data_IF_203892196926
#
_entry.id   IF_203892196926
#
_cell.length_a   1.000
_cell.length_b   1.000
_cell.length_c   1.000
_cell.angle_alpha   90.00
_cell.angle_beta   90.00
_cell.angle_gamma   90.00
#
_symmetry.space_group_name_H-M   'P 1'
#
loop_
_entity.id
_entity.type
_entity.pdbx_description
1 polymer ?
#
# COMPACT_ATOMS: atom_id res chain seq x y z
N UNK A 1 -20.79 37.90 -12.15
CA UNK A 1 -19.98 36.40 -11.23
C UNK A 1 -19.11 35.62 -12.27
N UNK A 2 -18.31 35.37 -12.87
CA UNK A 2 -17.11 35.18 -14.18
C UNK A 2 -17.40 33.53 -14.19
N UNK A 3 -17.25 33.18 -15.52
CA UNK A 3 -17.53 32.00 -15.81
C UNK A 3 -16.46 30.63 -15.19
N UNK A 4 -15.60 30.90 -14.69
CA UNK A 4 -14.13 30.73 -14.09
C UNK A 4 -15.14 30.31 -12.72
N UNK A 5 -15.47 30.76 -11.80
CA UNK A 5 -16.34 30.91 -10.12
C UNK A 5 -17.37 29.75 -10.52
N UNK A 6 -18.02 30.06 -11.67
CA UNK A 6 -19.51 28.82 -12.02
C UNK A 6 -18.67 27.05 -11.84
N UNK A 7 -17.40 27.45 -12.83
CA UNK A 7 -16.84 25.90 -13.18
C UNK A 7 -16.47 25.47 -11.64
N UNK A 8 -15.51 26.55 -10.94
CA UNK A 8 -15.08 25.65 -9.88
C UNK A 8 -15.72 25.42 -8.65
N UNK A 9 -17.11 25.81 -8.09
CA UNK A 9 -17.88 26.05 -7.70
C UNK A 9 -18.69 24.37 -7.96
N UNK A 10 -19.00 23.86 -8.99
CA UNK A 10 -19.28 22.49 -10.22
C UNK A 10 -18.15 21.57 -9.37
N UNK A 11 -17.33 21.94 -9.79
CA UNK A 11 -15.81 20.57 -9.07
C UNK A 11 -16.14 20.24 -7.77
N UNK A 12 -16.29 21.13 -6.75
CA UNK A 12 -16.23 20.99 -5.24
C UNK A 12 -17.84 20.39 -5.23
N UNK A 13 -18.70 20.82 -6.03
CA UNK A 13 -20.36 20.38 -5.77
C UNK A 13 -20.42 18.98 -6.07
N UNK A 14 -19.48 18.19 -7.11
CA UNK A 14 -19.78 17.11 -7.94
C UNK A 14 -19.02 16.10 -6.41
N UNK A 15 -17.45 16.62 -6.33
CA UNK A 15 -17.18 15.99 -5.18
C UNK A 15 -17.20 15.85 -4.17
N UNK A 16 -18.53 16.50 -3.71
CA UNK A 16 -19.39 16.74 -2.18
C UNK A 16 -20.31 15.77 -2.43
N UNK A 17 -20.64 15.58 -3.24
CA UNK A 17 -21.84 14.50 -3.96
C UNK A 17 -21.31 13.14 -4.24
N UNK A 18 -20.35 13.37 -4.52
CA UNK A 18 -19.27 11.76 -4.79
C UNK A 18 -19.08 11.05 -2.97
N UNK A 19 -18.54 11.93 -2.42
CA UNK A 19 -18.28 12.02 -1.14
C UNK A 19 -19.64 11.34 -0.41
N UNK A 20 -20.43 11.82 -0.59
CA UNK A 20 -22.05 11.41 0.62
C UNK A 20 -22.26 9.78 -0.45
N UNK A 21 -22.79 9.96 -1.43
CA UNK A 21 -22.68 8.72 -1.90
C UNK A 21 -21.53 7.46 -1.76
N UNK A 22 -20.30 7.65 -1.46
CA UNK A 22 -19.15 6.71 -1.07
C UNK A 22 -19.87 6.38 0.75
N UNK A 23 -19.89 7.47 1.63
CA UNK A 23 -20.19 7.11 2.62
C UNK A 23 -21.52 6.16 2.90
N UNK A 24 -22.35 6.28 2.27
CA UNK A 24 -23.70 4.73 2.14
C UNK A 24 -23.30 4.27 1.28
N UNK A 25 -21.88 3.68 0.98
CA UNK A 25 -21.78 2.88 -0.19
C UNK A 25 -21.43 1.49 0.28
N UNK A 26 -21.51 0.26 0.49
CA UNK A 26 -20.68 -0.90 0.56
C UNK A 26 -19.32 -1.04 0.94
N UNK A 27 -18.63 -0.14 -0.10
CA UNK A 27 -17.28 0.21 0.12
C UNK A 27 -16.88 0.18 1.62
N UNK A 28 -17.18 1.58 2.10
CA UNK A 28 -17.38 2.53 3.65
C UNK A 28 -18.18 1.52 4.68
N UNK A 29 -18.84 0.36 4.22
CA UNK A 29 -19.38 -0.39 5.36
C UNK A 29 -18.68 -2.20 5.66
N UNK A 30 -17.25 -2.08 4.64
CA UNK A 30 -16.72 -3.14 4.60
C UNK A 30 -16.38 -2.81 6.07
N UNK A 31 -16.46 -4.47 6.83
CA UNK A 31 -15.52 -4.25 8.44
C UNK A 31 -13.76 -4.05 8.05
N UNK A 32 -13.20 -3.28 9.17
CA UNK A 32 -11.49 -3.14 8.95
C UNK A 32 -11.17 -4.65 9.41
N UNK A 33 -11.89 -5.71 9.34
CA UNK A 33 -11.11 -7.25 9.78
C UNK A 33 -10.49 -7.76 8.17
N UNK A 34 -9.57 -7.81 7.64
CA UNK A 34 -9.50 -8.90 7.04
C UNK A 34 -10.35 -10.01 6.34
N UNK A 35 -11.21 -10.04 5.44
CA UNK A 35 -11.98 -11.05 4.60
C UNK A 35 -10.57 -12.40 4.94
N UNK A 36 -11.69 -13.50 5.22
CA UNK A 36 -10.83 -14.46 5.90
C UNK A 36 -10.01 -15.06 4.84
N UNK A 37 -8.79 -15.51 4.90
CA UNK A 37 -7.77 -15.34 3.56
C UNK A 37 -8.51 -16.82 2.93
N UNK A 38 -9.32 -16.34 1.54
CA UNK A 38 -9.66 -17.12 0.30
C UNK A 38 -8.30 -17.56 -0.41
N UNK A 39 -7.73 -18.37 0.41
CA UNK A 39 -6.00 -18.51 -0.35
C UNK A 39 -5.03 -17.12 -1.33
N UNK A 40 -4.67 -16.67 -1.18
CA UNK A 40 -3.94 -15.88 -1.48
C UNK A 40 -3.43 -15.64 -2.94
N UNK A 41 -3.89 -15.60 -3.95
CA UNK A 41 -3.18 -15.85 -5.42
C UNK A 41 -2.53 -15.58 -5.84
N UNK A 42 -2.25 -14.27 -5.29
CA UNK A 42 -0.98 -13.49 -6.09
C UNK A 42 -0.27 -13.54 -4.84
N UNK A 43 1.30 -14.17 -5.02
CA UNK A 43 2.35 -14.38 -3.99
C UNK A 43 3.78 -13.27 -4.51
N UNK A 44 4.57 -12.91 -4.33
CA UNK A 44 5.41 -11.99 -4.39
C UNK A 44 6.54 -12.64 -3.92
N UNK A 45 7.56 -12.76 -4.79
CA UNK A 45 9.00 -13.47 -4.17
C UNK A 45 9.50 -13.11 -3.13
N UNK A 46 9.84 -13.92 -2.86
CA UNK A 46 10.45 -13.59 -1.02
C UNK A 46 11.60 -12.47 -0.74
N UNK A 47 12.22 -12.68 -1.76
CA UNK A 47 13.19 -11.12 -2.03
C UNK A 47 12.32 -9.89 -1.98
N UNK A 48 11.64 -9.74 -2.95
CA UNK A 48 10.84 -8.50 -3.11
C UNK A 48 9.77 -8.32 -2.11
N UNK A 49 9.11 -9.59 -0.63
CA UNK A 49 8.84 -9.29 0.44
C UNK A 49 9.86 -8.70 1.62
N UNK A 50 11.17 -9.65 1.31
CA UNK A 50 12.18 -9.36 1.87
C UNK A 50 12.89 -7.43 2.21
N UNK A 51 12.78 -6.94 1.50
CA UNK A 51 13.34 -5.87 0.83
C UNK A 51 11.90 -4.84 1.18
N UNK A 52 10.88 -5.25 0.86
CA UNK A 52 9.73 -4.21 1.72
C UNK A 52 9.44 -4.20 2.95
N UNK A 53 9.86 -5.50 4.03
CA UNK A 53 9.48 -5.75 5.14
C UNK A 53 11.00 -4.64 5.86
N UNK A 54 11.88 -4.91 4.90
CA UNK A 54 13.18 -4.02 5.67
C UNK A 54 12.72 -2.41 5.54
N UNK A 55 11.75 -2.25 4.02
CA UNK A 55 11.94 -0.37 3.86
C UNK A 55 10.60 -0.06 5.01
N UNK A 56 9.58 -1.05 5.53
CA UNK A 56 8.46 -0.59 6.40
C UNK A 56 9.11 -0.20 7.75
N UNK A 57 10.44 -0.60 7.83
CA UNK A 57 11.22 -0.68 9.21
C UNK A 57 10.48 -1.84 9.95
N UNK A 58 9.29 -2.83 9.77
CA UNK A 58 9.03 -3.89 9.95
C UNK A 58 9.98 -5.01 10.80
N UNK A 59 10.46 -4.72 12.21
CA UNK A 59 11.53 -5.66 12.27
C UNK A 59 11.27 -7.26 12.91
N UNK A 60 10.03 -7.40 13.17
CA UNK A 60 9.24 -8.56 13.34
C UNK A 60 9.12 -9.68 12.56
N UNK A 61 8.80 -8.96 10.66
CA UNK A 61 8.96 -9.64 9.49
C UNK A 61 10.35 -10.26 8.96
N UNK A 62 11.04 -9.05 9.41
CA UNK A 62 12.42 -8.61 8.61
C UNK A 62 13.24 -10.08 9.59
N UNK A 63 13.35 -10.14 10.98
CA UNK A 63 13.31 -11.28 11.70
C UNK A 63 13.08 -12.65 11.84
N UNK A 64 11.46 -12.73 11.13
CA UNK A 64 11.27 -13.99 11.02
C UNK A 64 11.67 -14.23 9.23
N UNK A 65 11.77 -13.72 8.74
CA UNK A 65 11.89 -14.12 7.47
C UNK A 65 13.79 -14.32 7.45
N UNK A 66 14.43 -14.08 8.11
CA UNK A 66 16.06 -14.51 8.40
C UNK A 66 16.15 -15.97 8.98
N UNK A 67 15.28 -16.33 10.08
CA UNK A 67 14.94 -16.90 11.14
C UNK A 67 14.81 -18.00 9.78
N UNK A 68 13.92 -17.70 8.81
CA UNK A 68 13.68 -18.70 7.54
C UNK A 68 14.58 -18.84 6.57
N UNK A 69 15.20 -18.30 6.41
CA UNK A 69 16.68 -18.38 5.75
C UNK A 69 16.60 -17.29 5.05
N UNK A 70 15.99 -16.12 4.75
CA UNK A 70 15.91 -15.67 4.01
C UNK A 70 17.60 -14.79 3.68
N UNK A 71 17.96 -14.48 2.13
CA UNK A 71 19.14 -13.80 2.29
C UNK A 71 19.46 -12.10 2.83
N UNK A 72 20.57 -12.23 3.37
CA UNK A 72 20.58 -10.60 3.89
C UNK A 72 20.92 -9.58 2.90
N UNK A 73 21.67 -10.07 1.71
CA UNK A 73 22.33 -9.78 0.41
C UNK A 73 21.11 -9.50 -0.60
N UNK A 74 19.75 -9.75 -0.35
CA UNK A 74 19.13 -10.08 -1.48
C UNK A 74 19.25 -8.75 -2.08
N UNK A 75 19.13 -8.46 -3.64
CA UNK A 75 18.90 -7.00 -4.09
C UNK A 75 17.58 -7.12 -5.34
N UNK A 76 17.61 -5.83 -5.53
CA UNK A 76 16.35 -5.56 -6.45
C UNK A 76 16.98 -5.78 -7.78
N UNK A 77 16.14 -5.49 -8.76
CA UNK A 77 16.77 -5.38 -10.64
C UNK A 77 17.49 -4.64 -10.73
N UNK A 78 17.82 -3.78 -9.97
CA UNK A 78 18.90 -2.98 -10.26
C UNK A 78 20.36 -3.00 -9.07
N UNK A 79 20.12 -3.98 -8.92
CA UNK A 79 21.21 -4.47 -7.09
C UNK A 79 21.44 -4.01 -6.71
N UNK A 80 20.39 -3.04 -6.10
CA UNK A 80 20.35 -2.45 -4.14
C UNK A 80 20.01 -3.80 -3.44
N UNK A 81 20.28 -3.64 -2.46
CA UNK A 81 20.15 -4.35 -1.26
C UNK A 81 19.49 -3.25 -0.13
N UNK A 82 19.30 -3.92 0.79
CA UNK A 82 18.20 -3.50 1.80
C UNK A 82 19.08 -1.80 2.57
N UNK A 83 20.58 -2.54 2.69
CA UNK A 83 21.44 -1.52 3.28
C UNK A 83 21.73 -0.21 2.34
N UNK A 84 21.36 -0.82 0.93
CA UNK A 84 21.79 0.38 0.00
C UNK A 84 20.78 1.53 0.13
N UNK A 85 19.31 1.06 0.34
CA UNK A 85 17.83 2.01 0.41
C UNK A 85 18.07 2.77 1.23
N UNK A 86 18.08 2.44 2.94
CA UNK A 86 18.37 2.81 4.05
C UNK A 86 19.23 3.89 4.39
N UNK A 87 20.16 3.95 2.91
CA UNK A 87 21.22 5.60 2.83
C UNK A 87 20.73 6.62 2.22
N UNK A 88 19.83 6.33 1.61
CA UNK A 88 19.11 7.34 0.94
C UNK A 88 17.79 7.96 1.40
#
# INVERSE_FOLDING_TARGET
MTSLDVRNNSAVMKRAEQLKRWEESDTNHQPATPRPERGNRIKFSSGCIFLAACLSGDKDEVLKMLEQGADINTSNVDGLTALHQVSL
#
